data_IF_362180977559
#
_entry.id   IF_362180977559
#
_cell.length_a   1.000
_cell.length_b   1.000
_cell.length_c   1.000
_cell.angle_alpha   90.00
_cell.angle_beta   90.00
_cell.angle_gamma   90.00
#
_symmetry.space_group_name_H-M   'P 1'
#
loop_
_entity.id
_entity.type
_entity.pdbx_description
1 polymer ?
#
# COMPACT_ATOMS: atom_id res chain seq x y z
N UNK A 1 3.40 -11.23 -42.07
CA UNK A 1 1.93 -11.39 -40.80
C UNK A 1 1.23 -10.13 -40.93
N UNK A 2 0.51 -9.92 -41.12
CA UNK A 2 -0.68 -8.57 -40.86
C UNK A 2 -0.27 -7.95 -39.62
N UNK A 3 -0.94 -6.92 -39.30
CA UNK A 3 -0.58 -6.70 -37.85
C UNK A 3 -1.60 -6.96 -36.85
N UNK A 4 -2.87 -7.88 -37.45
CA UNK A 4 -4.07 -8.12 -36.75
C UNK A 4 -3.19 -9.33 -36.26
N UNK A 5 -3.08 -10.06 -37.20
CA UNK A 5 -2.45 -11.60 -36.98
C UNK A 5 -1.41 -11.75 -35.76
N UNK A 6 -0.47 -10.50 -35.83
CA UNK A 6 0.26 -10.53 -34.73
C UNK A 6 0.14 -10.10 -33.74
N UNK A 7 -1.04 -9.08 -33.42
CA UNK A 7 -1.78 -8.54 -32.21
C UNK A 7 -2.74 -9.87 -31.74
N UNK A 8 -3.30 -10.72 -32.82
CA UNK A 8 -4.43 -11.49 -32.27
C UNK A 8 -3.66 -13.16 -31.49
N UNK A 9 -2.12 -13.23 -32.30
CA UNK A 9 -1.47 -14.05 -31.49
C UNK A 9 -0.83 -13.80 -30.15
N UNK A 10 -0.69 -12.68 -29.91
CA UNK A 10 0.07 -12.30 -28.48
C UNK A 10 -0.97 -12.01 -28.04
N UNK A 11 -2.86 -11.79 -28.17
CA UNK A 11 -3.35 -12.10 -27.15
C UNK A 11 -3.62 -13.02 -26.72
N UNK A 12 -3.16 -14.25 -27.27
CA UNK A 12 -4.05 -15.67 -26.89
C UNK A 12 -3.07 -15.82 -25.82
N UNK A 13 -2.31 -15.25 -25.66
CA UNK A 13 -0.94 -15.57 -24.54
C UNK A 13 -1.19 -14.33 -23.56
N UNK A 14 -2.08 -13.71 -23.39
CA UNK A 14 -2.63 -12.65 -22.45
C UNK A 14 -4.09 -13.35 -21.54
N UNK A 15 -3.91 -13.05 -20.23
CA UNK A 15 -5.13 -13.71 -19.05
C UNK A 15 -6.06 -12.73 -19.59
N UNK A 16 -7.57 -13.84 -19.36
CA UNK A 16 -8.85 -13.49 -19.75
C UNK A 16 -8.90 -12.42 -18.36
N UNK A 17 -9.95 -11.57 -18.49
CA UNK A 17 -10.61 -10.76 -17.43
C UNK A 17 -9.42 -9.61 -17.41
N UNK A 18 -8.14 -9.43 -17.37
CA UNK A 18 -7.37 -8.26 -17.21
C UNK A 18 -7.24 -7.26 -18.09
N UNK A 19 -7.61 -5.77 -17.63
CA UNK A 19 -7.37 -4.73 -18.48
C UNK A 19 -5.73 -4.23 -19.19
N UNK A 20 -5.83 -4.03 -20.60
CA UNK A 20 -4.46 -3.56 -20.89
C UNK A 20 -4.81 -2.24 -21.84
N UNK A 21 -3.70 -1.65 -22.22
CA UNK A 21 -3.48 -0.73 -23.22
C UNK A 21 -3.25 -1.15 -23.97
N UNK A 22 -3.34 0.00 -25.41
CA UNK A 22 -2.74 -0.22 -26.52
C UNK A 22 -1.55 0.10 -26.81
N UNK A 23 -0.99 0.42 -25.77
CA UNK A 23 0.66 0.79 -25.77
C UNK A 23 1.40 -0.57 -25.36
N UNK A 24 1.24 -1.55 -25.35
CA UNK A 24 1.40 -3.17 -25.23
C UNK A 24 1.70 -3.92 -27.32
N UNK A 25 0.89 -3.13 -27.73
CA UNK A 25 1.39 -3.43 -29.48
C UNK A 25 1.85 -2.18 -29.92
N UNK A 26 2.54 -1.31 -29.13
CA UNK A 26 3.72 -0.45 -29.50
C UNK A 26 4.11 -0.73 -30.78
N UNK A 27 5.05 -1.72 -30.51
CA UNK A 27 6.01 -2.27 -31.42
C UNK A 27 5.42 -3.15 -32.43
N UNK A 28 4.50 -3.25 -33.00
CA UNK A 28 3.78 -4.13 -34.06
C UNK A 28 3.41 -3.17 -35.26
N UNK A 29 3.53 -1.94 -35.46
CA UNK A 29 3.00 -1.01 -36.27
C UNK A 29 2.52 0.16 -36.11
N UNK A 30 2.38 0.67 -37.13
CA UNK A 30 1.93 2.16 -36.69
C UNK A 30 0.45 2.40 -36.24
N UNK A 31 0.31 3.75 -35.16
CA UNK A 31 -0.28 3.57 -34.36
C UNK A 31 -2.13 3.31 -35.14
N UNK A 32 -2.32 3.77 -36.14
CA UNK A 32 -3.43 3.63 -37.18
C UNK A 32 -3.64 2.53 -37.53
N UNK A 33 -2.29 1.47 -37.92
CA UNK A 33 -3.10 0.11 -38.12
C UNK A 33 -3.26 -0.74 -36.74
N UNK A 34 -2.79 -0.54 -35.63
CA UNK A 34 -3.03 -0.89 -34.30
C UNK A 34 -4.14 -0.73 -33.97
N UNK A 35 -4.67 0.96 -34.09
CA UNK A 35 -5.74 1.20 -33.82
C UNK A 35 -7.34 0.36 -35.06
N UNK A 36 -6.76 -0.04 -35.75
CA UNK A 36 -7.77 -0.44 -36.76
C UNK A 36 -8.00 -2.10 -36.43
N UNK A 37 -6.95 -2.53 -36.05
CA UNK A 37 -6.87 -4.33 -35.99
C UNK A 37 -7.44 -4.46 -34.39
N UNK A 38 -7.69 -2.98 -33.13
CA UNK A 38 -8.45 -3.64 -31.96
C UNK A 38 -9.71 -3.51 -32.30
N UNK A 39 -10.07 -2.77 -33.30
CA UNK A 39 -11.10 -2.15 -33.70
C UNK A 39 -12.07 -3.21 -35.02
N UNK A 40 -11.61 -4.07 -35.68
CA UNK A 40 -12.10 -5.14 -35.87
C UNK A 40 -12.23 -6.12 -34.73
N UNK A 41 -10.85 -6.34 -34.32
CA UNK A 41 -10.82 -7.50 -33.00
C UNK A 41 -12.30 -7.40 -32.03
N UNK A 42 -12.92 -5.94 -31.84
CA UNK A 42 -13.95 -5.63 -30.67
C UNK A 42 -14.87 -5.97 -31.27
N UNK A 43 -15.07 -5.76 -32.86
CA UNK A 43 -16.63 -6.05 -33.83
C UNK A 43 -16.48 -7.31 -34.01
N UNK A 44 -15.31 -8.10 -33.98
CA UNK A 44 -15.66 -9.82 -34.07
C UNK A 44 -16.03 -10.13 -32.50
N UNK A 45 -15.87 -9.61 -31.36
CA UNK A 45 -16.23 -9.77 -30.09
C UNK A 45 -14.89 -10.64 -29.15
N UNK A 46 -13.62 -10.90 -29.95
CA UNK A 46 -12.65 -11.27 -29.58
C UNK A 46 -11.82 -10.42 -28.21
N UNK A 47 -12.56 -9.53 -28.56
CA UNK A 47 -11.89 -7.95 -27.38
C UNK A 47 -13.13 -6.78 -26.84
N UNK A 48 -13.29 -6.38 -25.62
CA UNK A 48 -14.08 -5.67 -25.26
C UNK A 48 -13.27 -4.18 -24.85
N UNK A 49 -13.67 -3.17 -25.42
CA UNK A 49 -13.28 -1.71 -25.19
C UNK A 49 -13.93 -1.79 -23.75
N UNK A 50 -13.29 -1.42 -22.77
CA UNK A 50 -14.15 -0.89 -21.21
C UNK A 50 -13.76 1.22 -21.58
N UNK A 51 -12.97 1.32 -21.24
CA UNK A 51 -12.66 2.30 -22.11
C UNK A 51 -11.72 3.41 -22.94
N UNK A 52 -11.80 4.73 -23.31
CA UNK A 52 -11.34 4.88 -25.00
C UNK A 52 -9.46 4.65 -24.51
N UNK A 53 -9.10 3.63 -25.49
CA UNK A 53 -7.52 3.35 -25.33
C UNK A 53 -7.26 2.24 -23.92
N UNK A 54 -8.21 1.54 -23.41
CA UNK A 54 -7.94 0.37 -22.37
C UNK A 54 -8.91 -0.55 -22.67
N UNK A 55 -8.94 -1.75 -23.26
CA UNK A 55 -8.92 -3.14 -23.40
C UNK A 55 -8.88 -3.92 -23.16
N UNK A 56 -9.67 -5.68 -22.75
CA UNK A 56 -9.70 -6.29 -22.33
C UNK A 56 -10.09 -7.68 -22.63
N UNK A 57 -9.48 -8.78 -22.98
CA UNK A 57 -10.32 -10.32 -23.17
C UNK A 57 -10.97 -10.62 -23.00
N UNK A 58 -12.06 -10.89 -22.98
CA UNK A 58 -13.55 -11.27 -22.30
C UNK A 58 -13.18 -12.49 -21.10
N UNK A 59 -13.52 -12.24 -20.30
CA UNK A 59 -13.81 -13.99 -19.36
C UNK A 59 -15.26 -13.91 -18.86
N UNK A 60 -15.46 -14.77 -19.17
CA UNK A 60 -16.74 -15.84 -19.29
C UNK A 60 -17.06 -16.79 -18.12
N UNK A 61 -17.76 -16.43 -16.87
CA UNK A 61 -18.03 -17.69 -16.08
C UNK A 61 -19.26 -18.67 -16.21
N UNK A 62 -19.24 -19.82 -15.72
CA UNK A 62 -20.33 -20.21 -15.93
C UNK A 62 -21.72 -20.02 -15.29
N UNK A 63 -21.36 -19.39 -14.32
CA UNK A 63 -22.55 -18.58 -13.08
C UNK A 63 -22.98 -16.68 -13.82
N UNK A 64 -22.11 -16.52 -13.91
CA UNK A 64 -22.19 -14.69 -14.05
C UNK A 64 -22.41 -14.58 -15.27
N UNK A 65 -22.12 -15.23 -15.93
CA UNK A 65 -22.12 -14.68 -17.69
C UNK A 65 -20.14 -13.66 -17.71
N UNK A 66 -20.17 -12.55 -18.35
CA UNK A 66 -19.47 -11.85 -18.71
C UNK A 66 -18.48 -11.31 -17.86
N UNK A 67 -17.88 -11.46 -17.09
CA UNK A 67 -17.40 -11.38 -16.02
C UNK A 67 -16.61 -9.55 -16.13
N UNK A 68 -17.07 -8.83 -15.66
CA UNK A 68 -16.27 -7.26 -15.95
C UNK A 68 -15.46 -7.28 -14.81
N UNK A 69 -14.44 -6.09 -15.23
CA UNK A 69 -12.97 -5.94 -14.41
C UNK A 69 -13.19 -5.03 -13.36
N UNK A 70 -12.46 -5.08 -12.31
CA UNK A 70 -12.31 -4.15 -11.10
C UNK A 70 -12.62 -2.84 -11.07
N UNK A 71 -13.37 -1.48 -10.84
CA UNK A 71 -12.46 -0.45 -11.31
C UNK A 71 -11.26 -0.02 -10.91
N UNK A 72 -10.90 -0.09 -10.03
CA UNK A 72 -9.58 -0.39 -9.86
C UNK A 72 -8.48 -1.14 -10.68
N UNK A 73 -8.81 -2.21 -11.16
CA UNK A 73 -7.91 -2.62 -12.70
C UNK A 73 -7.91 -2.07 -13.66
N UNK A 74 -8.90 -1.47 -14.34
CA UNK A 74 -9.13 -0.45 -15.27
C UNK A 74 -8.24 0.69 -14.98
N UNK A 75 -8.54 1.64 -13.26
CA UNK A 75 -8.00 2.94 -13.30
C UNK A 75 -6.35 2.73 -13.27
N UNK A 76 -5.85 1.56 -12.33
CA UNK A 76 -4.24 1.39 -12.65
C UNK A 76 -3.98 1.19 -13.98
N UNK A 77 -4.64 0.19 -15.07
CA UNK A 77 -4.23 0.06 -16.30
C UNK A 77 -4.08 1.57 -17.51
N UNK A 78 -5.20 2.59 -17.16
CA UNK A 78 -4.93 4.04 -17.33
C UNK A 78 -4.09 4.75 -16.62
N UNK A 79 -3.45 4.50 -15.32
CA UNK A 79 -2.56 5.19 -15.22
C UNK A 79 -1.22 4.97 -15.59
N UNK A 80 -1.28 3.56 -15.89
CA UNK A 80 0.21 3.04 -16.23
C UNK A 80 0.50 3.24 -17.79
N UNK A 81 -0.88 3.80 -18.57
CA UNK A 81 -0.68 3.97 -20.19
C UNK A 81 -0.36 5.84 -20.13
N UNK A 82 -0.73 6.04 -19.43
CA UNK A 82 -0.37 7.85 -19.00
C UNK A 82 1.15 8.37 -18.47
N UNK A 83 1.54 6.92 -18.01
CA UNK A 83 2.71 7.28 -17.07
C UNK A 83 2.34 7.64 -15.49
N UNK A 84 0.94 7.82 -15.41
CA UNK A 84 0.72 8.54 -14.11
C UNK A 84 0.86 7.60 -12.73
N UNK A 85 1.19 7.94 -11.77
CA UNK A 85 0.79 7.66 -10.21
C UNK A 85 -0.25 7.78 -9.12
N UNK A 86 -0.79 6.71 -8.98
CA UNK A 86 -1.75 6.54 -8.75
C UNK A 86 -2.26 6.20 -7.13
N UNK A 87 -2.93 6.86 -6.01
CA UNK A 87 -3.18 6.07 -4.58
C UNK A 87 -4.18 6.64 -4.67
N UNK A 88 -4.22 5.57 -2.89
CA UNK A 88 -6.01 5.33 -2.48
C UNK A 88 -6.04 7.01 -1.60
N UNK A 89 -7.34 7.46 -1.99
CA UNK A 89 -7.98 8.53 -1.47
C UNK A 89 -7.97 8.54 0.36
N UNK A 90 -7.72 9.74 0.51
CA UNK A 90 -7.42 10.10 1.65
C UNK A 90 -8.57 9.66 2.97
N UNK A 91 -9.40 9.31 2.36
CA UNK A 91 -10.59 8.61 3.36
C UNK A 91 -10.40 6.78 3.33
N UNK A 92 -9.84 6.47 2.25
CA UNK A 92 -9.74 5.33 2.22
C UNK A 92 -8.32 4.37 3.43
N UNK A 93 -7.30 5.96 2.95
CA UNK A 93 -6.05 5.57 3.81
C UNK A 93 -6.46 5.28 5.48
N UNK A 94 -7.02 6.46 5.50
CA UNK A 94 -7.73 6.78 7.48
C UNK A 94 -8.65 5.57 7.69
N UNK A 95 -9.73 5.33 6.86
CA UNK A 95 -10.04 4.07 6.56
C UNK A 95 -9.27 2.55 7.05
N UNK A 96 -8.20 2.28 5.94
CA UNK A 96 -7.45 1.17 6.31
C UNK A 96 -6.78 1.07 7.42
N UNK A 97 -6.07 2.49 8.19
CA UNK A 97 -5.63 2.31 9.42
C UNK A 97 -6.50 2.28 10.12
N UNK A 98 -7.73 1.90 10.25
CA UNK A 98 -8.69 1.97 11.40
C UNK A 98 -8.73 3.15 12.14
N UNK A 99 -8.38 4.23 11.72
CA UNK A 99 -8.54 5.71 11.81
C UNK A 99 -9.76 6.23 12.07
N UNK A 100 -11.11 5.45 11.02
CA UNK A 100 -12.17 5.87 10.26
C UNK A 100 -13.18 4.40 10.07
N UNK A 101 -14.24 4.67 10.18
CA UNK A 101 -15.26 3.37 9.39
C UNK A 101 -15.95 3.97 8.34
N UNK A 102 -15.59 5.21 7.89
CA UNK A 102 -16.69 6.07 6.56
C UNK A 102 -16.22 5.20 5.16
N UNK A 103 -16.85 4.68 4.66
CA UNK A 103 -16.95 4.36 3.69
C UNK A 103 -17.29 4.74 2.46
N UNK A 104 -16.85 5.29 1.79
CA UNK A 104 -16.77 6.48 0.70
C UNK A 104 -17.87 5.75 -0.77
N UNK A 105 -19.01 6.17 -0.95
CA UNK A 105 -19.97 5.84 -1.88
C UNK A 105 -19.22 5.38 -3.46
N UNK A 106 -18.69 6.69 -3.82
CA UNK A 106 -17.98 6.61 -4.92
C UNK A 106 -16.43 6.38 -4.79
N UNK A 107 -15.56 5.88 -5.67
CA UNK A 107 -14.53 5.19 -5.68
C UNK A 107 -13.65 6.13 -6.02
N UNK A 108 -13.13 6.52 -5.30
CA UNK A 108 -12.29 7.88 -5.56
C UNK A 108 -10.45 7.58 -5.25
N UNK A 109 -9.81 8.72 -6.32
CA UNK A 109 -8.30 7.98 -5.83
C UNK A 109 -7.74 9.57 -6.34
N UNK A 110 -6.58 9.40 -5.79
CA UNK A 110 -5.29 10.51 -5.90
C UNK A 110 -4.48 9.72 -7.59
N UNK A 111 -4.60 11.00 -8.08
CA UNK A 111 -3.42 10.82 -9.55
C UNK A 111 -2.01 11.82 -9.46
N UNK A 112 -1.11 11.68 -10.09
CA UNK A 112 -0.24 12.82 -10.14
C UNK A 112 -0.46 13.30 -11.66
N UNK A 113 -1.72 13.06 -12.22
CA UNK A 113 -2.35 13.50 -13.20
C UNK A 113 -3.14 14.72 -13.04
N UNK A 114 -4.05 14.47 -14.44
CA UNK A 114 -5.10 15.80 -14.19
C UNK A 114 -6.36 15.25 -13.36
N UNK A 115 -6.80 15.88 -12.47
CA UNK A 115 -8.45 15.44 -12.60
C UNK A 115 -9.73 15.74 -13.01
N UNK A 116 -10.37 14.09 -12.69
CA UNK A 116 -10.59 13.86 -14.10
C UNK A 116 -11.79 12.74 -13.33
N UNK A 117 -12.93 12.37 -13.92
CA UNK A 117 -13.99 11.50 -13.98
C UNK A 117 -14.01 10.73 -14.63
N UNK A 118 -14.06 9.17 -14.27
CA UNK A 118 -13.61 7.84 -15.62
C UNK A 118 -14.64 6.96 -15.46
N UNK A 119 -15.82 7.11 -16.51
CA UNK A 119 -17.13 6.13 -16.40
C UNK A 119 -16.53 4.75 -16.76
N UNK A 120 -16.68 3.88 -16.31
CA UNK A 120 -16.49 2.14 -16.36
C UNK A 120 -17.82 1.22 -15.97
N UNK A 121 -18.66 1.32 -17.91
CA UNK A 121 -19.98 0.84 -17.85
C UNK A 121 -21.15 1.50 -16.90
N UNK A 122 -21.49 1.50 -15.92
CA UNK A 122 -22.20 1.68 -15.49
C UNK A 122 -21.40 2.65 -13.98
N UNK A 123 -20.39 2.27 -13.27
CA UNK A 123 -19.86 2.85 -12.52
C UNK A 123 -18.77 4.13 -12.76
N UNK A 124 -19.34 5.08 -11.49
CA UNK A 124 -18.02 6.28 -12.09
C UNK A 124 -17.13 5.92 -10.86
N UNK A 125 -15.92 6.44 -11.48
CA UNK A 125 -14.59 6.63 -10.60
C UNK A 125 -13.86 8.29 -10.45
N UNK A 126 -13.57 8.75 -9.21
CA UNK A 126 -12.78 9.95 -9.53
C UNK A 126 -11.63 9.77 -9.50
N UNK A 127 -10.75 10.69 -10.45
CA UNK A 127 -9.43 11.10 -9.68
C UNK A 127 -9.42 12.35 -9.87
N UNK A 128 -8.39 12.39 -8.32
CA UNK A 128 -8.08 13.80 -8.21
C UNK A 128 -7.04 14.15 -7.92
N UNK A 129 -6.46 15.27 -8.77
CA UNK A 129 -4.82 15.50 -9.17
C UNK A 129 -4.50 15.62 -7.26
N UNK A 130 -3.12 15.16 -7.00
CA UNK A 130 -2.14 15.56 -6.03
C UNK A 130 -0.80 15.46 -6.46
N UNK A 131 0.04 16.79 -5.71
CA UNK A 131 1.37 16.67 -5.97
C UNK A 131 1.91 16.00 -6.24
N UNK A 132 3.29 15.28 -6.63
CA UNK A 132 4.50 14.36 -6.39
C UNK A 132 4.76 14.23 -5.32
N UNK A 133 5.11 15.32 -4.43
CA UNK A 133 5.76 15.60 -2.85
C UNK A 133 4.63 14.74 -2.02
N UNK A 134 3.07 15.01 -2.44
CA UNK A 134 2.28 14.07 -1.28
C UNK A 134 2.15 12.53 -1.66
N UNK A 135 2.47 12.10 -3.20
CA UNK A 135 2.48 11.14 -3.86
C UNK A 135 3.58 10.13 -3.65
N UNK A 136 4.37 10.16 -2.88
CA UNK A 136 5.58 9.61 -2.31
C UNK A 136 5.17 8.06 -1.63
N UNK A 137 5.93 7.15 -2.43
CA UNK A 137 5.37 5.89 -2.12
C UNK A 137 4.08 5.54 -2.28
N UNK A 138 3.49 5.51 -3.28
CA UNK A 138 2.19 5.76 -3.38
C UNK A 138 2.07 3.63 -3.60
N UNK A 139 0.96 3.55 -3.20
CA UNK A 139 0.72 1.90 -2.78
C UNK A 139 1.49 1.16 -2.26
N UNK A 140 2.49 1.38 -1.38
CA UNK A 140 2.89 0.55 -0.25
C UNK A 140 2.15 1.54 1.17
N UNK A 141 2.38 0.74 2.15
CA UNK A 141 2.48 1.28 3.16
C UNK A 141 2.29 2.40 3.96
N UNK A 142 3.62 2.79 3.48
CA UNK A 142 4.46 4.35 4.01
C UNK A 142 3.39 5.11 2.70
N UNK A 143 3.54 4.94 1.57
CA UNK A 143 2.52 5.94 0.97
C UNK A 143 0.77 6.00 1.48
N UNK A 144 0.56 4.73 2.01
CA UNK A 144 -0.56 5.10 2.68
C UNK A 144 -0.79 5.89 4.01
N UNK A 145 0.20 5.44 4.30
CA UNK A 145 -0.12 6.96 5.91
C UNK A 145 0.58 7.74 5.58
N UNK A 146 1.25 8.40 4.50
CA UNK A 146 1.77 9.48 4.39
C UNK A 146 0.38 10.18 4.01
N UNK A 147 -0.49 9.45 3.17
CA UNK A 147 -2.00 10.11 2.28
C UNK A 147 -2.40 10.45 3.58
N UNK A 148 -2.74 9.81 4.27
CA UNK A 148 -3.66 9.72 5.88
C UNK A 148 -3.28 10.95 6.12
N UNK A 149 -1.91 11.10 6.77
CA UNK A 149 -0.94 12.10 7.28
C UNK A 149 -1.98 13.24 7.16
N UNK A 150 -1.94 13.72 5.90
CA UNK A 150 -2.13 14.63 4.98
C UNK A 150 -3.11 15.14 4.12
N UNK A 151 -3.99 13.68 4.40
CA UNK A 151 -5.91 13.69 4.62
C UNK A 151 -6.78 14.73 5.81
N UNK A 152 -5.84 13.96 6.84
CA UNK A 152 -6.39 14.63 8.29
C UNK A 152 -6.06 15.81 8.58
N UNK A 153 -4.70 16.32 8.28
CA UNK A 153 -3.99 17.71 8.09
C UNK A 153 -3.74 17.97 9.60
N UNK A 154 -3.33 19.36 10.32
CA UNK A 154 -2.41 19.68 11.42
C UNK A 154 -3.40 19.60 12.41
N UNK A 155 -4.87 20.02 11.95
CA UNK A 155 -5.87 20.65 12.83
C UNK A 155 -6.61 19.32 13.34
N UNK A 156 -6.59 18.55 12.76
CA UNK A 156 -7.40 16.76 12.94
C UNK A 156 -6.19 15.91 13.74
N UNK A 157 -5.12 16.17 13.57
CA UNK A 157 -4.22 15.13 14.08
C UNK A 157 -3.75 15.21 15.41
N UNK A 158 -4.17 14.30 16.26
CA UNK A 158 -3.85 14.06 17.52
C UNK A 158 -2.50 13.07 18.03
N UNK A 159 -2.07 13.12 19.28
CA UNK A 159 -0.84 12.32 19.13
C UNK A 159 -1.57 10.81 19.03
N UNK A 160 -2.51 10.40 19.88
CA UNK A 160 -3.01 9.43 19.78
C UNK A 160 -3.31 8.73 18.64
N UNK A 161 -3.29 9.60 17.29
CA UNK A 161 -3.57 9.04 16.06
C UNK A 161 -2.11 8.68 15.15
N UNK A 162 -1.50 9.50 15.56
CA UNK A 162 -0.23 9.49 15.08
C UNK A 162 0.81 8.18 15.90
N UNK A 163 0.57 7.90 17.13
CA UNK A 163 1.19 7.23 17.96
C UNK A 163 0.58 5.66 16.96
N UNK A 164 -0.35 5.83 17.09
CA UNK A 164 -0.81 4.07 16.25
C UNK A 164 -1.06 4.28 14.96
N UNK A 165 -0.50 5.20 14.08
CA UNK A 165 -0.06 4.58 12.53
C UNK A 165 1.67 4.39 12.93
N UNK A 166 2.24 5.19 13.41
CA UNK A 166 3.76 4.67 14.01
C UNK A 166 4.07 3.27 14.15
N UNK A 167 2.93 2.91 15.65
CA UNK A 167 3.76 1.83 15.97
C UNK A 167 2.61 0.15 15.40
N UNK A 168 1.70 0.90 13.52
CA UNK A 168 1.37 0.10 12.60
C UNK A 168 2.70 -0.42 11.80
N UNK A 169 3.73 0.86 11.20
CA UNK A 169 4.60 0.45 10.25
C UNK A 169 5.41 -0.20 10.86
N UNK A 170 6.69 -1.33 10.29
CA UNK A 170 7.24 -2.19 10.49
C UNK A 170 8.77 -0.80 10.71
N UNK A 171 10.04 -1.51 10.97
CA UNK A 171 11.00 -0.27 11.20
C UNK A 171 11.38 0.36 10.08
N UNK A 172 11.32 -0.64 8.72
CA UNK A 172 11.47 -0.06 7.50
C UNK A 172 11.02 1.29 7.04
N UNK A 173 9.62 0.70 6.84
CA UNK A 173 8.60 1.64 6.68
C UNK A 173 8.55 2.84 7.27
N UNK A 174 8.85 2.91 8.79
CA UNK A 174 9.28 4.44 9.73
C UNK A 174 10.55 4.82 9.12
N UNK A 175 11.43 4.08 8.45
CA UNK A 175 12.69 4.84 8.43
C UNK A 175 12.43 5.18 6.93
N UNK A 176 11.48 4.78 6.11
CA UNK A 176 11.23 5.22 5.16
C UNK A 176 10.46 6.49 4.80
N UNK A 177 9.02 6.53 5.92
CA UNK A 177 8.36 7.66 6.07
C UNK A 177 9.07 8.35 6.61
N UNK A 178 10.33 8.83 8.01
CA UNK A 178 11.14 9.95 8.17
C UNK A 178 11.71 10.24 6.76
N UNK A 179 12.61 10.03 6.00
CA UNK A 179 12.76 10.15 4.18
C UNK A 179 11.89 10.52 3.77
N UNK A 180 10.72 10.78 3.49
CA UNK A 180 9.57 11.38 2.88
C UNK A 180 9.90 13.10 3.11
N UNK A 181 9.40 13.33 2.02
CA UNK A 181 9.35 14.88 2.00
C UNK A 181 7.60 15.21 3.00
N UNK A 182 8.10 15.79 3.81
CA UNK A 182 6.58 16.28 4.61
C UNK A 182 6.57 17.72 5.11
N UNK A 183 5.67 18.55 5.83
CA UNK A 183 5.42 19.87 6.26
C UNK A 183 6.32 19.60 7.86
N UNK A 184 6.96 20.54 8.68
CA UNK A 184 7.55 20.30 9.78
C UNK A 184 6.59 19.72 10.72
N UNK A 185 5.81 20.09 10.60
CA UNK A 185 3.91 20.01 11.85
C UNK A 185 4.72 18.60 12.09
N UNK A 186 4.00 17.91 10.76
CA UNK A 186 4.41 16.49 10.26
C UNK A 186 5.31 15.28 10.99
N UNK A 187 6.86 16.08 10.66
CA UNK A 187 7.80 15.88 10.95
C UNK A 187 8.06 15.83 12.62
N UNK A 188 7.55 16.63 13.12
CA UNK A 188 7.72 16.93 14.54
C UNK A 188 6.96 15.81 15.11
N UNK A 189 5.51 15.49 14.62
CA UNK A 189 4.32 14.62 15.13
C UNK A 189 5.04 13.19 15.01
N UNK A 190 5.41 12.61 13.73
CA UNK A 190 6.13 11.14 13.82
C UNK A 190 7.27 11.05 14.49
N UNK A 191 8.29 12.15 14.78
CA UNK A 191 9.39 12.08 15.52
C UNK A 191 9.04 12.24 17.06
N UNK A 192 8.47 12.78 17.89
CA UNK A 192 7.26 12.61 19.09
C UNK A 192 6.68 11.58 18.82
N UNK A 193 6.16 11.02 18.22
CA UNK A 193 4.83 9.35 18.02
C UNK A 193 6.22 7.92 18.54
N UNK A 194 7.08 8.67 17.41
CA UNK A 194 8.65 7.61 17.71
C UNK A 194 9.04 7.17 18.74
N UNK A 195 9.23 8.42 19.37
CA UNK A 195 9.89 8.74 20.72
C UNK A 195 9.06 8.45 21.99
N UNK A 196 7.77 8.31 21.91
CA UNK A 196 6.97 7.96 22.68
C UNK A 196 6.79 6.42 22.81
N UNK A 197 6.34 6.08 21.41
CA UNK A 197 6.53 4.39 21.28
C UNK A 197 7.74 3.47 21.67
N UNK A 198 9.25 3.93 21.11
CA UNK A 198 10.07 3.65 22.08
C UNK A 198 10.11 3.29 23.84
N UNK A 199 9.70 4.66 24.51
CA UNK A 199 9.48 4.44 25.52
C UNK A 199 8.71 3.80 26.06
N UNK A 200 7.73 3.52 25.24
CA UNK A 200 6.54 2.53 25.89
C UNK A 200 6.97 1.29 26.03
N UNK A 201 7.58 0.22 24.85
CA UNK A 201 8.14 -0.44 23.88
C UNK A 201 9.02 -1.04 25.57
N UNK A 202 9.99 0.21 25.86
CA UNK A 202 11.06 0.14 27.08
C UNK A 202 10.51 -0.52 28.41
N UNK A 203 9.70 0.65 28.70
CA UNK A 203 8.74 -0.22 29.63
C UNK A 203 8.01 -1.17 30.27
N UNK A 204 7.51 -1.33 29.06
CA UNK A 204 6.76 -3.00 28.61
C UNK A 204 7.67 -3.98 29.16
N UNK A 205 8.94 -4.07 28.11
CA UNK A 205 10.11 -5.16 28.11
C UNK A 205 10.15 -5.12 29.98
N UNK A 206 10.53 -4.19 29.96
CA UNK A 206 11.34 -3.91 31.50
C UNK A 206 10.57 -4.37 32.54
N UNK A 207 9.46 -3.87 32.55
CA UNK A 207 8.19 -4.59 33.72
C UNK A 207 8.22 -6.04 33.21
N UNK A 208 7.97 -6.24 32.13
CA UNK A 208 7.67 -7.93 31.87
C UNK A 208 9.01 -8.78 32.22
N UNK A 209 10.20 -8.19 32.05
CA UNK A 209 11.52 -8.92 32.52
C UNK A 209 11.92 -8.96 33.95
N UNK A 210 11.59 -7.79 34.64
CA UNK A 210 11.17 -8.49 35.87
C UNK A 210 10.47 -9.15 37.11
N UNK A 211 9.18 -9.24 36.24
CA UNK A 211 8.25 -10.27 36.28
C UNK A 211 9.05 -11.76 36.49
N UNK A 212 9.92 -11.93 34.93
CA UNK A 212 10.44 -13.44 34.54
C UNK A 212 11.46 -13.27 35.54
N UNK A 213 12.43 -12.34 35.52
CA UNK A 213 13.50 -12.58 36.50
C UNK A 213 13.54 -11.96 37.75
N UNK A 214 13.14 -11.87 38.77
CA UNK A 214 12.60 -11.32 39.90
C UNK A 214 12.61 -9.88 40.45
N UNK A 215 13.80 -9.24 39.41
CA UNK A 215 14.25 -7.68 39.82
C UNK A 215 14.78 -7.09 38.97
N UNK A 216 14.28 -5.81 39.06
CA UNK A 216 15.05 -4.42 38.41
C UNK A 216 16.12 -5.02 37.91
N UNK A 217 17.53 -5.35 39.06
CA UNK A 217 18.50 -4.86 38.58
C UNK A 217 19.08 -6.56 37.14
N UNK A 218 18.48 -7.64 37.42
CA UNK A 218 18.60 -8.59 36.56
C UNK A 218 18.12 -8.51 34.91
N UNK A 219 16.58 -7.79 35.21
CA UNK A 219 16.05 -7.09 34.07
C UNK A 219 16.62 -6.24 33.34
N UNK A 220 17.40 -5.49 34.07
CA UNK A 220 18.26 -4.16 33.22
C UNK A 220 19.62 -4.96 32.67
N UNK A 221 19.96 -5.92 33.55
CA UNK A 221 21.39 -6.69 32.86
C UNK A 221 21.01 -7.46 31.75
N UNK A 222 19.57 -7.96 31.70
CA UNK A 222 19.32 -9.06 30.40
C UNK A 222 19.33 -8.01 28.99
N UNK A 223 18.33 -7.04 29.82
CA UNK A 223 18.24 -5.94 28.57
C UNK A 223 19.64 -5.13 27.76
N UNK A 224 20.52 -4.84 28.53
CA UNK A 224 21.39 -4.63 28.30
C UNK A 224 22.96 -5.50 27.47
N UNK A 225 22.35 -7.17 27.71
CA UNK A 225 23.23 -8.05 26.81
C UNK A 225 23.09 -8.79 25.60
N UNK A 226 23.61 -9.02 24.88
CA UNK A 226 23.32 -9.66 23.97
C UNK A 226 22.92 -11.18 23.79
N UNK A 227 21.46 -11.01 23.36
CA UNK A 227 20.51 -12.74 23.23
C UNK A 227 20.40 -13.60 22.17
N UNK A 228 21.32 -14.33 22.54
CA UNK A 228 21.45 -15.87 21.39
C UNK A 228 20.18 -15.57 20.64
N UNK A 229 18.94 -15.56 21.57
CA UNK A 229 17.40 -15.86 20.83
C UNK A 229 16.89 -14.73 19.73
N UNK A 230 17.61 -13.46 20.36
CA UNK A 230 17.53 -12.25 19.29
C UNK A 230 18.55 -12.39 17.95
N UNK A 231 19.50 -13.61 17.53
CA UNK A 231 20.26 -13.18 16.93
C UNK A 231 22.21 -12.96 17.49
N UNK A 232 22.23 -12.81 18.93
CA UNK A 232 23.10 -11.97 19.32
C UNK A 232 23.20 -10.14 19.59
N UNK A 233 21.50 -9.71 19.22
CA UNK A 233 21.17 -8.54 19.60
C UNK A 233 20.88 -8.48 20.70
N UNK A 234 21.10 -6.90 21.08
CA UNK A 234 21.04 -5.97 22.54
C UNK A 234 19.22 -6.41 22.57
N UNK A 235 18.36 -6.71 23.23
CA UNK A 235 17.10 -6.34 23.55
C UNK A 235 16.59 -5.05 23.72
N UNK A 236 17.57 -4.28 24.24
CA UNK A 236 17.21 -2.92 24.69
C UNK A 236 17.19 -2.14 22.99
N UNK A 237 18.39 -2.66 22.54
CA UNK A 237 18.90 -2.09 21.21
C UNK A 237 17.46 -2.06 19.95
N UNK A 238 16.85 -3.14 19.69
CA UNK A 238 15.81 -3.81 19.33
C UNK A 238 14.36 -3.26 19.36
N UNK A 239 13.97 -2.98 20.58
CA UNK A 239 12.95 -2.80 21.32
C UNK A 239 12.05 -1.65 20.34
N UNK A 240 12.52 -0.86 19.68
CA UNK A 240 11.65 0.16 18.69
C UNK A 240 11.51 -0.60 17.59
N UNK A 241 11.79 -1.59 17.19
CA UNK A 241 11.12 -2.21 16.41
C UNK A 241 10.18 -3.07 16.37
N UNK A 242 8.71 -3.14 16.44
CA UNK A 242 7.34 -3.72 16.75
C UNK A 242 7.16 -5.38 16.32
N UNK A 243 8.66 -5.85 15.27
CA UNK A 243 8.83 -7.38 15.07
C UNK A 243 9.90 -7.60 15.97
N UNK A 244 10.51 -7.12 16.43
CA UNK A 244 11.19 -7.16 17.25
C UNK A 244 11.08 -7.72 18.71
N UNK A 245 10.54 -6.20 19.10
CA UNK A 245 9.52 -5.68 20.06
C UNK A 245 8.76 -7.56 20.43
N UNK A 246 8.24 -7.71 19.47
CA UNK A 246 7.09 -8.44 19.76
C UNK A 246 8.45 -10.54 19.70
N UNK A 247 9.38 -10.25 19.51
CA UNK A 247 10.25 -11.27 19.56
C UNK A 247 10.76 -11.08 20.71
N UNK A 248 11.02 -10.12 21.11
CA UNK A 248 11.40 -10.06 23.06
C UNK A 248 10.37 -10.38 23.88
N UNK A 249 9.27 -9.77 23.55
CA UNK A 249 8.23 -10.46 24.45
C UNK A 249 8.15 -12.08 24.39
N UNK A 250 8.02 -12.58 22.90
CA UNK A 250 7.76 -13.79 22.99
C UNK A 250 8.78 -14.62 24.01
N UNK A 251 10.07 -14.32 23.69
CA UNK A 251 10.79 -14.66 24.71
C UNK A 251 11.33 -14.66 26.07
N UNK A 252 10.48 -13.49 26.31
CA UNK A 252 10.50 -13.42 27.91
C UNK A 252 9.19 -14.42 28.81
N UNK A 253 8.03 -14.47 27.42
CA UNK A 253 6.59 -15.19 27.76
C UNK A 253 7.56 -16.70 27.62
N UNK A 254 8.53 -17.42 26.92
CA UNK A 254 8.93 -18.62 27.33
C UNK A 254 9.45 -18.98 28.71
N UNK A 255 10.26 -18.09 28.61
CA UNK A 255 10.99 -18.13 30.06
C UNK A 255 10.19 -18.55 31.04
N UNK A 256 9.16 -17.67 31.14
CA UNK A 256 8.09 -17.61 32.46
C UNK A 256 7.29 -18.70 32.21
N UNK A 257 6.91 -19.44 30.98
CA UNK A 257 6.29 -21.09 31.06
C UNK A 257 7.84 -22.25 31.18
N UNK A 258 8.83 -21.40 31.67
CA UNK A 258 9.89 -22.38 32.12
C UNK A 258 10.41 -23.40 30.46
N UNK A 259 10.07 -22.69 29.77
CA UNK A 259 11.19 -23.26 28.29
C UNK A 259 12.24 -22.61 27.96
N UNK A 260 13.37 -23.20 28.51
CA UNK A 260 15.09 -22.58 28.40
C UNK A 260 15.37 -23.33 26.74
N UNK A 261 16.50 -22.34 26.21
CA UNK A 261 16.88 -22.55 24.96
C UNK A 261 18.42 -23.01 25.60
#
# INVERSE_FOLDING_TARGET
MSAADAISERLKHMRKGKPFSRVVFAQIGSRAAVDKALSRLIQSGCLERLVRGIYMRPKVSKHIGRVRPSPLSVVMAIAKANGETIQIHGAEAVRRLGLSTQVQVIPTYYTSGATRDIRIGNAVVCLRHLSYDKLQHAGTNVGTVLTALHYIGKRGLSSQIVFKVVTTLGRDDLITLRNCRMPRWMRSAVDEASASAATLHYAKVRDRAINVFGNRRLAEEWLARPCSYLGGDVPRDVIDNPERFHAVEAYLERINYGIYQ
#
